data_IF_109150790514
#
_entry.id   IF_109150790514
#
_cell.length_a   1.000
_cell.length_b   1.000
_cell.length_c   1.000
_cell.angle_alpha   90.00
_cell.angle_beta   90.00
_cell.angle_gamma   90.00
#
_symmetry.space_group_name_H-M   'P 1'
#
loop_
_entity.id
_entity.type
_entity.pdbx_description
1 polymer ?
#
# COMPACT_ATOMS: atom_id res chain seq x y z
N UNK A 1 -3.60 4.65 -30.83
CA UNK A 1 -4.63 4.31 -29.35
C UNK A 1 -3.64 4.84 -28.36
N UNK A 2 -4.83 5.14 -27.42
CA UNK A 2 -4.13 5.87 -26.38
C UNK A 2 -3.90 4.32 -25.83
N UNK A 3 -2.50 3.75 -24.99
CA UNK A 3 -2.45 2.77 -24.31
C UNK A 3 -3.07 2.71 -23.22
N UNK A 4 -4.29 1.30 -22.91
CA UNK A 4 -5.12 1.36 -21.58
C UNK A 4 -3.69 1.71 -20.45
N UNK A 5 -4.10 2.17 -19.40
CA UNK A 5 -2.79 2.10 -18.41
C UNK A 5 -2.74 1.12 -17.87
N UNK A 6 -3.99 0.21 -17.52
CA UNK A 6 -3.72 -1.47 -17.14
C UNK A 6 -2.76 -2.16 -18.27
N UNK A 7 -3.08 -2.00 -19.41
CA UNK A 7 -2.18 -2.51 -20.65
C UNK A 7 -0.65 -2.07 -20.65
N UNK A 8 -0.14 -0.83 -20.45
CA UNK A 8 1.08 -0.40 -20.01
C UNK A 8 1.28 -0.71 -18.73
N UNK A 9 0.81 -0.86 -17.69
CA UNK A 9 1.69 -1.11 -16.65
C UNK A 9 2.19 -2.87 -17.11
N UNK A 10 0.94 -3.59 -17.25
CA UNK A 10 1.17 -4.84 -17.81
C UNK A 10 2.45 -5.55 -18.06
N UNK A 11 3.09 -4.94 -18.95
CA UNK A 11 4.27 -5.07 -19.49
C UNK A 11 5.68 -4.41 -18.48
N UNK A 12 5.37 -3.67 -17.43
CA UNK A 12 6.41 -3.81 -16.59
C UNK A 12 6.60 -5.24 -15.25
N UNK A 13 8.08 -5.89 -15.39
CA UNK A 13 8.06 -6.90 -14.40
C UNK A 13 7.72 -6.90 -13.36
N UNK A 14 6.81 -7.78 -12.59
CA UNK A 14 6.37 -8.06 -11.46
C UNK A 14 7.06 -7.89 -10.36
N UNK A 15 6.88 -7.13 -9.34
CA UNK A 15 7.56 -6.64 -8.24
C UNK A 15 7.07 -7.35 -6.87
N UNK A 16 7.65 -8.46 -6.23
CA UNK A 16 6.96 -8.66 -5.12
C UNK A 16 7.34 -7.95 -3.85
N UNK A 17 6.59 -7.15 -3.06
CA UNK A 17 6.91 -6.07 -1.78
C UNK A 17 5.57 -6.11 -0.90
N UNK A 18 6.08 -5.73 0.11
CA UNK A 18 5.32 -4.76 1.12
C UNK A 18 4.87 -3.56 1.08
N UNK A 19 3.97 -2.99 0.22
CA UNK A 19 3.72 -1.45 0.15
C UNK A 19 2.48 -1.14 1.19
N UNK A 20 2.24 0.46 0.83
CA UNK A 20 1.31 0.98 2.00
C UNK A 20 0.43 1.97 1.11
N UNK A 21 -0.57 1.45 1.87
CA UNK A 21 -1.73 3.04 1.18
C UNK A 21 -2.55 3.57 2.39
N UNK A 22 -2.92 4.82 2.64
CA UNK A 22 -3.61 4.96 3.43
C UNK A 22 -5.10 4.81 3.24
N UNK A 23 -6.14 4.50 4.45
CA UNK A 23 -7.25 3.97 4.10
C UNK A 23 -8.05 4.75 5.54
N UNK A 24 -9.60 4.78 4.61
CA UNK A 24 -10.58 5.83 5.46
C UNK A 24 -11.79 4.87 5.84
N UNK A 25 -12.41 4.59 6.92
CA UNK A 25 -13.23 3.43 7.10
C UNK A 25 -13.03 2.35 7.87
N UNK A 26 -13.96 1.28 7.91
CA UNK A 26 -13.41 -0.04 8.49
C UNK A 26 -12.49 -1.05 7.30
N UNK A 27 -11.93 -1.92 8.06
CA UNK A 27 -10.56 -2.49 7.89
C UNK A 27 -11.76 -3.52 6.90
N UNK A 28 -11.29 -4.06 5.79
CA UNK A 28 -12.34 -5.12 4.89
C UNK A 28 -12.18 -6.24 5.79
N UNK A 29 -13.19 -6.63 5.98
CA UNK A 29 -13.31 -8.45 6.76
C UNK A 29 -13.26 -9.57 5.87
N UNK A 30 -13.75 -9.46 4.48
CA UNK A 30 -13.65 -10.83 3.27
C UNK A 30 -12.82 -10.29 2.48
N UNK A 31 -11.97 -11.36 2.31
CA UNK A 31 -11.12 -11.73 0.10
C UNK A 31 -12.21 -10.83 -0.41
N UNK A 32 -11.43 -9.48 -0.80
CA UNK A 32 -11.89 -8.92 -2.18
C UNK A 32 -11.36 -8.66 -3.61
N UNK A 33 -11.61 -8.90 -4.97
CA UNK A 33 -11.02 -8.57 -6.02
C UNK A 33 -10.92 -6.80 -6.45
N UNK A 34 -9.58 -6.35 -6.53
CA UNK A 34 -10.01 -5.31 -7.38
C UNK A 34 -10.67 -4.67 -8.61
N UNK A 35 -11.27 -3.92 -8.68
CA UNK A 35 -11.61 -3.17 -9.76
C UNK A 35 -10.97 -2.37 -10.51
N UNK A 36 -10.68 -1.73 -9.99
CA UNK A 36 -8.87 -0.69 -10.54
C UNK A 36 -8.06 -0.59 -10.21
N UNK A 37 -7.32 -0.30 -10.72
CA UNK A 37 -5.85 0.05 -10.57
C UNK A 37 -5.78 0.56 -8.97
N UNK A 38 -5.52 0.08 -8.07
CA UNK A 38 -4.53 0.36 -7.00
C UNK A 38 -3.29 0.91 -6.39
N UNK A 39 -3.31 2.33 -6.49
CA UNK A 39 -1.90 2.67 -6.34
C UNK A 39 -1.53 2.51 -4.75
N UNK A 40 -0.25 2.23 -4.86
CA UNK A 40 0.32 2.54 -3.28
C UNK A 40 1.96 2.87 -3.43
N UNK A 41 2.39 2.59 -2.07
CA UNK A 41 3.92 3.26 -1.86
C UNK A 41 4.41 2.28 -1.35
N UNK A 42 5.82 2.29 -1.61
CA UNK A 42 6.72 1.71 -0.40
C UNK A 42 6.68 2.32 0.92
N UNK A 43 6.95 3.20 1.07
CA UNK A 43 7.30 4.24 1.88
C UNK A 43 5.77 4.53 2.94
N UNK A 44 5.73 4.12 3.69
CA UNK A 44 4.67 4.62 4.24
C UNK A 44 3.66 5.57 5.34
N UNK A 45 4.95 6.90 5.19
CA UNK A 45 4.94 8.33 5.37
C UNK A 45 4.18 8.52 4.17
N UNK A 46 4.78 8.40 3.08
CA UNK A 46 4.45 8.78 1.27
C UNK A 46 2.70 8.73 1.47
N UNK A 47 2.80 7.13 1.57
CA UNK A 47 1.32 6.01 1.36
C UNK A 47 0.12 6.84 2.18
N UNK A 48 0.68 7.74 3.72
CA UNK A 48 -0.33 7.95 4.41
C UNK A 48 -0.20 9.91 4.41
N UNK A 49 -0.02 10.10 3.10
CA UNK A 49 0.61 11.46 3.71
C UNK A 49 0.87 12.09 4.79
N UNK A 50 1.92 11.70 4.91
CA UNK A 50 2.52 12.23 6.80
C UNK A 50 1.85 11.45 7.81
N UNK A 51 1.19 9.99 7.75
CA UNK A 51 0.78 9.72 8.48
C UNK A 51 -0.62 10.61 9.22
N UNK A 52 -1.23 11.57 8.42
CA UNK A 52 -2.28 12.43 8.10
C UNK A 52 -3.89 11.36 7.93
N UNK A 53 -4.04 10.25 6.88
CA UNK A 53 -4.55 9.13 6.51
C UNK A 53 -5.39 8.98 7.91
N UNK A 54 -6.35 8.28 8.32
CA UNK A 54 -6.82 7.27 8.91
C UNK A 54 -6.35 6.48 9.91
N UNK A 55 -5.85 5.50 8.65
CA UNK A 55 -5.52 4.08 8.98
C UNK A 55 -4.88 4.05 7.57
N UNK A 56 -3.83 3.36 7.94
CA UNK A 56 -2.79 3.02 6.84
C UNK A 56 -2.90 1.22 6.83
N UNK A 57 -2.73 0.85 5.75
CA UNK A 57 -3.08 -0.79 5.02
C UNK A 57 -1.21 -1.02 4.51
N UNK A 58 -0.90 -2.04 5.49
CA UNK A 58 0.33 -2.18 4.64
C UNK A 58 -0.30 -4.26 3.65
N UNK A 59 0.36 -3.90 2.70
CA UNK A 59 -0.37 -4.74 1.37
C UNK A 59 0.85 -5.98 0.99
N UNK A 60 1.02 -6.70 1.01
CA UNK A 60 1.41 -7.79 0.77
C UNK A 60 1.88 -8.12 -0.58
N UNK A 61 2.03 -7.57 -2.16
CA UNK A 61 1.96 -7.85 -3.21
C UNK A 61 2.98 -9.00 -4.12
N UNK A 62 2.49 -9.45 -4.65
CA UNK A 62 3.19 -10.60 -5.33
C UNK A 62 3.20 -10.21 -7.18
N UNK A 63 2.61 -9.20 -7.71
CA UNK A 63 2.43 -8.94 -8.87
C UNK A 63 2.42 -7.61 -9.01
N UNK A 64 2.69 -6.30 -7.41
CA UNK A 64 2.82 -4.92 -8.27
C UNK A 64 3.82 -4.89 -9.59
N UNK A 65 3.77 -3.76 -9.88
CA UNK A 65 4.34 -2.93 -10.70
C UNK A 65 5.16 -1.57 -9.87
N UNK A 66 6.11 -1.70 -10.08
CA UNK A 66 7.04 -0.64 -9.50
C UNK A 66 7.19 0.46 -10.87
N UNK A 67 6.69 1.85 -10.54
CA UNK A 67 6.52 2.73 -11.63
C UNK A 67 7.70 4.00 -11.18
N UNK A 68 7.69 4.01 -10.05
CA UNK A 68 9.12 4.74 -10.07
C UNK A 68 10.27 5.02 -10.71
N UNK A 69 10.86 4.48 -11.70
CA UNK A 69 11.78 4.44 -12.70
C UNK A 69 11.06 5.49 -14.10
N UNK A 70 9.45 5.48 -13.82
CA UNK A 70 8.87 6.54 -15.02
C UNK A 70 8.17 7.72 -14.20
N UNK A 71 8.11 7.48 -12.99
CA UNK A 71 7.23 8.57 -12.55
C UNK A 71 7.92 10.17 -12.08
N UNK A 72 7.12 10.97 -12.22
CA UNK A 72 7.72 12.54 -12.37
C UNK A 72 8.04 12.76 -10.94
N UNK A 73 7.92 11.91 -9.85
CA UNK A 73 7.89 11.99 -8.50
C UNK A 73 8.28 10.52 -8.29
N UNK A 74 10.04 9.94 -8.69
CA UNK A 74 10.15 8.44 -8.06
C UNK A 74 10.70 8.07 -6.67
N UNK A 75 10.46 9.47 -6.21
CA UNK A 75 10.97 9.29 -4.49
C UNK A 75 9.29 9.09 -4.14
N UNK A 76 7.97 9.44 -4.36
CA UNK A 76 7.11 8.65 -4.09
C UNK A 76 7.03 7.06 -4.22
N UNK A 77 8.00 5.99 -4.19
CA UNK A 77 8.15 4.86 -4.61
C UNK A 77 6.97 3.72 -5.25
N UNK A 78 6.12 4.24 -5.71
CA UNK A 78 4.52 3.81 -6.02
C UNK A 78 5.08 2.70 -6.51
N UNK A 79 4.13 1.39 -6.11
CA UNK A 79 3.85 0.40 -7.03
C UNK A 79 2.38 0.36 -6.85
N UNK A 80 2.19 0.13 -8.21
CA UNK A 80 0.99 0.09 -8.70
C UNK A 80 0.22 -1.57 -8.45
N UNK A 81 -0.95 -1.71 -7.56
CA UNK A 81 -1.65 -3.69 -7.98
C UNK A 81 -2.63 -3.00 -8.97
N UNK A 82 -2.74 -4.25 -10.01
CA UNK A 82 -3.69 -4.45 -11.15
C UNK A 82 -5.01 -4.63 -10.99
N UNK A 83 -6.08 -4.38 -11.39
CA UNK A 83 -7.46 -5.02 -11.51
C UNK A 83 -7.00 -6.40 -11.41
N UNK A 84 -8.20 -7.26 -11.13
CA UNK A 84 -8.22 -8.71 -10.79
C UNK A 84 -7.45 -9.02 -9.66
N UNK A 85 -6.50 -8.51 -9.07
CA UNK A 85 -5.72 -9.15 -7.86
C UNK A 85 -6.64 -9.14 -6.67
N UNK A 86 -6.66 -10.16 -6.11
CA UNK A 86 -7.49 -11.19 -5.24
C UNK A 86 -6.43 -10.42 -3.71
N UNK A 87 -7.40 -9.57 -2.74
CA UNK A 87 -7.01 -9.28 -2.03
C UNK A 87 -7.55 -9.85 -0.51
N UNK A 88 -6.64 -10.85 0.86
CA UNK A 88 -7.15 -11.21 1.75
C UNK A 88 -6.64 -10.79 2.67
N UNK A 89 -7.91 -10.25 3.78
CA UNK A 89 -7.18 -9.89 5.01
C UNK A 89 -6.71 -10.77 5.84
N UNK A 90 -5.58 -10.25 6.42
CA UNK A 90 -4.64 -10.56 7.26
C UNK A 90 -4.89 -10.45 8.97
N UNK A 91 -5.36 -9.87 8.77
CA UNK A 91 -5.61 -8.72 10.20
C UNK A 91 -5.25 -7.39 10.57
N UNK A 92 -4.93 -6.97 11.78
CA UNK A 92 -4.60 -5.59 11.84
C UNK A 92 -3.63 -5.59 13.09
N UNK A 93 -2.57 -4.93 13.25
CA UNK A 93 -1.48 -5.18 14.34
C UNK A 93 -1.23 -3.06 14.56
N UNK A 94 -1.20 -3.76 15.96
CA UNK A 94 -0.88 -1.92 16.72
C UNK A 94 0.77 -1.54 16.27
N UNK A 95 0.59 -0.47 16.72
CA UNK A 95 2.03 0.23 16.05
C UNK A 95 2.31 1.35 16.76
N UNK A 96 3.55 1.57 18.04
CA UNK A 96 3.27 2.20 18.66
C UNK A 96 3.66 3.61 18.03
N UNK A 97 3.25 4.73 18.48
CA UNK A 97 2.71 6.00 17.57
C UNK A 97 1.42 6.32 17.09
N UNK A 98 1.02 5.20 16.39
CA UNK A 98 -0.20 5.19 15.81
C UNK A 98 -1.84 5.06 16.11
N UNK A 99 -2.27 5.93 16.43
CA UNK A 99 -3.82 5.59 16.95
C UNK A 99 -4.47 4.09 16.75
N UNK A 100 -4.41 4.13 15.08
CA UNK A 100 -5.41 3.19 14.84
C UNK A 100 -4.49 1.86 14.41
N UNK A 101 -4.73 0.70 14.49
CA UNK A 101 -3.68 -0.18 14.05
C UNK A 101 -3.61 -0.64 12.19
N UNK A 102 -2.45 -1.02 12.15
CA UNK A 102 -2.12 -0.74 10.82
C UNK A 102 -2.69 -1.95 10.20
N UNK A 103 -3.80 -2.13 9.03
CA UNK A 103 -3.89 -3.34 8.13
C UNK A 103 -3.42 -4.16 7.57
N UNK A 104 -3.30 -5.19 8.04
CA UNK A 104 -2.09 -6.33 7.13
C UNK A 104 -3.36 -7.05 5.93
N UNK A 105 -3.15 -6.65 5.07
CA UNK A 105 -3.70 -7.53 2.97
C UNK A 105 -2.73 -8.29 2.81
N UNK A 106 -2.88 -9.38 2.14
CA UNK A 106 -1.84 -10.01 1.27
C UNK A 106 -2.55 -10.55 -0.10
N UNK A 107 -1.89 -10.52 -1.01
CA UNK A 107 -1.80 -11.07 -2.39
C UNK A 107 -1.44 -12.28 -1.99
N UNK A 108 -2.09 -13.47 -2.64
CA UNK A 108 -2.00 -15.11 -2.76
C UNK A 108 -0.66 -14.96 -3.46
N UNK A 109 0.22 -15.97 -2.49
CA UNK A 109 1.91 -16.33 -3.24
C UNK A 109 2.36 -16.25 -2.36
N UNK A 110 3.87 -16.76 -2.27
CA UNK A 110 5.24 -16.05 -1.85
C UNK A 110 6.38 -15.52 -2.57
N UNK A 111 7.02 -14.77 -2.51
CA UNK A 111 8.05 -14.40 -2.83
C UNK A 111 9.53 -14.55 -1.94
N UNK A 112 11.17 -15.08 -2.21
CA UNK A 112 11.61 -15.21 -1.53
C UNK A 112 12.29 -14.07 -0.96
N UNK A 113 11.98 -12.42 -1.19
CA UNK A 113 12.05 -11.37 -0.78
C UNK A 113 10.78 -10.73 0.38
N UNK A 114 10.27 -11.59 0.39
CA UNK A 114 8.97 -11.39 1.07
C UNK A 114 8.85 -12.28 2.63
N UNK A 115 8.40 -11.82 3.88
CA UNK A 115 8.25 -12.78 5.31
C UNK A 115 7.55 -13.47 4.76
N UNK A 116 8.65 -14.70 5.43
CA UNK A 116 7.89 -16.09 5.23
C UNK A 116 6.94 -16.52 6.13
N UNK A 117 6.91 -15.97 7.45
CA UNK A 117 5.52 -16.02 8.42
C UNK A 117 4.73 -14.78 8.84
N UNK A 118 4.12 -14.80 9.38
CA UNK A 118 3.01 -14.44 9.74
C UNK A 118 4.11 -13.31 10.53
N UNK A 119 4.75 -13.73 11.57
CA UNK A 119 5.04 -13.36 13.05
C UNK A 119 6.35 -12.13 12.40
N UNK A 120 7.02 -12.81 10.95
CA UNK A 120 8.11 -11.63 10.43
C UNK A 120 7.43 -10.69 9.56
N UNK A 121 6.38 -11.13 8.80
CA UNK A 121 5.90 -9.71 8.40
C UNK A 121 5.35 -8.63 9.52
N UNK A 122 4.52 -9.00 10.70
CA UNK A 122 4.19 -8.02 11.23
C UNK A 122 5.67 -7.32 12.23
N UNK A 123 6.85 -7.79 12.33
CA UNK A 123 7.49 -7.50 12.76
C UNK A 123 8.44 -6.68 11.84
N UNK A 124 8.33 -6.85 9.89
CA UNK A 124 8.76 -5.99 9.52
C UNK A 124 8.11 -4.77 9.01
N UNK A 125 6.52 -4.77 9.49
CA UNK A 125 5.45 -3.82 8.97
C UNK A 125 5.80 -2.53 10.31
N UNK A 126 6.09 -3.34 11.73
CA UNK A 126 6.28 -2.53 12.60
C UNK A 126 7.91 -2.05 12.58
N UNK A 127 8.38 -2.18 11.94
CA UNK A 127 9.96 -1.79 11.75
C UNK A 127 10.02 -0.73 10.54
N UNK A 128 8.98 -1.20 9.30
CA UNK A 128 8.88 0.21 8.54
C UNK A 128 8.28 1.18 8.98
N UNK A 129 6.89 1.29 9.95
CA UNK A 129 6.09 1.93 9.84
C UNK A 129 6.94 3.18 11.10
N UNK A 130 7.77 2.68 12.21
CA UNK A 130 8.07 2.95 13.06
C UNK A 130 9.49 4.08 12.73
N UNK A 131 10.06 3.30 11.71
CA UNK A 131 11.12 4.06 11.16
C UNK A 131 11.26 4.99 10.53
N UNK A 132 10.06 5.17 9.39
CA UNK A 132 9.63 6.09 9.03
C UNK A 132 8.69 7.61 9.52
N UNK A 133 7.99 6.66 10.95
CA UNK A 133 7.46 8.40 11.86
C UNK A 133 8.78 8.89 12.39
N UNK A 134 10.26 7.90 12.59
CA UNK A 134 10.81 8.73 13.21
C UNK A 134 11.49 9.55 12.41
N UNK A 135 11.31 9.44 11.62
CA UNK A 135 11.89 10.40 9.96
C UNK A 135 11.22 12.14 10.06
N UNK A 136 11.91 13.16 9.55
CA UNK A 136 10.97 13.97 9.23
C UNK A 136 9.77 13.84 8.22
N UNK A 137 8.51 15.09 8.43
CA UNK A 137 8.14 15.28 7.21
C UNK A 137 8.55 15.29 5.64
N UNK A 138 7.75 14.35 4.80
CA UNK A 138 8.43 14.55 3.54
C UNK A 138 7.65 15.47 2.42
N UNK A 139 7.67 15.91 1.41
CA UNK A 139 7.08 16.73 0.19
C UNK A 139 6.12 15.76 0.20
N UNK A 140 4.85 15.86 -0.37
CA UNK A 140 3.83 14.72 -1.02
C UNK A 140 2.96 15.44 -2.11
N UNK A 141 3.74 15.02 -3.42
CA UNK A 141 3.83 15.15 -4.20
C UNK A 141 2.44 15.38 -5.03
N UNK A 142 2.08 13.93 -4.61
CA UNK A 142 0.60 13.44 -4.91
C UNK A 142 -0.76 13.07 -4.23
N UNK A 143 -1.10 14.66 -3.47
CA UNK A 143 -2.26 14.70 -2.69
C UNK A 143 -3.30 13.50 -3.06
N UNK A 144 -3.51 12.72 -2.04
CA UNK A 144 -5.25 11.89 -2.52
C UNK A 144 -4.76 10.52 -3.31
N UNK A 145 -3.90 10.83 -3.83
CA UNK A 145 -2.85 9.37 -4.49
C UNK A 145 -3.00 8.10 -4.16
N UNK A 146 -2.66 7.93 -3.04
CA UNK A 146 -1.69 6.84 -2.07
C UNK A 146 -3.20 6.63 -0.93
N UNK A 147 -4.16 8.15 -0.39
CA UNK A 147 -4.98 7.69 0.75
C UNK A 147 -6.26 8.54 -0.26
N UNK A 148 -6.74 7.22 -0.33
CA UNK A 148 -8.29 7.74 -0.55
C UNK A 148 -9.14 8.78 0.01
N UNK A 149 -10.25 9.54 -0.07
CA UNK A 149 -10.36 11.07 0.62
C UNK A 149 -11.43 10.45 1.93
N UNK A 150 -11.29 10.85 2.95
CA UNK A 150 -12.33 10.49 3.90
C UNK A 150 -13.65 10.30 3.53
N UNK A 151 -14.23 9.19 3.12
CA UNK A 151 -15.74 9.08 2.99
C UNK A 151 -16.55 9.75 4.56
N UNK A 152 -16.84 11.56 3.82
CA UNK A 152 -17.59 11.34 5.08
C UNK A 152 -19.00 10.80 5.06
N UNK A 153 -19.55 10.37 6.29
CA UNK A 153 -20.44 9.21 6.66
C UNK A 153 -21.69 10.67 6.41
N UNK A 154 -22.55 9.91 5.02
CA UNK A 154 -23.09 10.73 4.67
C UNK A 154 -23.63 11.19 3.18
N UNK A 155 -24.13 10.07 2.77
CA UNK A 155 -25.16 9.83 1.65
C UNK A 155 -26.10 8.66 1.40
#
# INVERSE_FOLDING_TARGET
MPTDPVSALSQLPATAAITYRGMSGPPPNAAFTLGDILPTSADPRVASENFTSERVAAIVTMTGRSIAPMSRHPEELEIAILPGTLLLPAGAIAVPGLTNPVVLLTEKGWAPELPESRAELERTVIEHVTHAMAQPAVPIFSPGRFTPPRRSAGQ
#
